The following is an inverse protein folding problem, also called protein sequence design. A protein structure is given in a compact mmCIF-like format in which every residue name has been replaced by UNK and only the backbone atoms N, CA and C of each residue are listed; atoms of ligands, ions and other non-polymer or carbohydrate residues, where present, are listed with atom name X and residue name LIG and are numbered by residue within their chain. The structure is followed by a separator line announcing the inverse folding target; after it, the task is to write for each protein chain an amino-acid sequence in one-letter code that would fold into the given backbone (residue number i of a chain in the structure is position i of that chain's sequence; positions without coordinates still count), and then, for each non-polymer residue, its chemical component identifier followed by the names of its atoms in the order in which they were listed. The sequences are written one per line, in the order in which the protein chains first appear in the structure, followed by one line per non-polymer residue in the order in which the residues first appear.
data_IF_074068440194
#
_entry.id   IF_074068440194
#
_cell.length_a   1.000
_cell.length_b   1.000
_cell.length_c   1.000
_cell.angle_alpha   90.00
_cell.angle_beta   90.00
_cell.angle_gamma   90.00
#
_symmetry.space_group_name_H-M   'P 1'
#
loop_
_entity.id
_entity.type
_entity.pdbx_description
1 polymer ?
#
# COMPACT_ATOMS: atom_id res chain seq x y z
N UNK A 1 -0.07 -70.71 -12.43
CA UNK A 1 -1.40 -70.59 -12.07
C UNK A 1 -1.72 -69.34 -11.32
N UNK A 2 -1.90 -67.81 -11.29
CA UNK A 2 -1.81 -66.95 -11.07
C UNK A 2 -2.76 -66.68 -9.57
N UNK A 3 -1.78 -66.28 -8.49
CA UNK A 3 -2.49 -65.29 -7.50
C UNK A 3 -2.44 -63.99 -7.27
N UNK A 4 -2.94 -63.19 -7.19
CA UNK A 4 -3.13 -61.90 -7.70
C UNK A 4 -2.89 -60.64 -6.37
N UNK A 5 -1.62 -59.92 -6.88
CA UNK A 5 -1.17 -59.24 -6.02
C UNK A 5 -2.52 -57.69 -6.39
N UNK A 6 -3.21 -57.28 -5.08
CA UNK A 6 -3.82 -56.27 -5.22
C UNK A 6 -3.88 -56.08 -3.86
N UNK A 7 -2.64 -55.54 -3.50
CA UNK A 7 -2.74 -53.98 -2.26
C UNK A 7 -3.26 -52.75 -2.74
N UNK A 8 -4.41 -52.22 -1.95
CA UNK A 8 -4.49 -50.80 -2.72
C UNK A 8 -3.74 -50.18 -2.35
N UNK A 9 -3.23 -49.12 -3.12
CA UNK A 9 -2.73 -47.79 -3.32
C UNK A 9 -2.93 -46.82 -2.25
N UNK A 10 -3.00 -46.52 -0.77
CA UNK A 10 -3.45 -45.45 -0.26
C UNK A 10 -2.54 -44.01 -0.68
N UNK A 11 -3.09 -43.50 -1.31
CA UNK A 11 -2.39 -42.21 -2.01
C UNK A 11 -2.90 -41.71 -1.15
N UNK A 12 -2.16 -41.13 0.09
CA UNK A 12 -2.35 -40.12 0.98
C UNK A 12 -1.81 -38.59 0.43
N UNK A 13 -3.36 -37.78 0.08
CA UNK A 13 -3.21 -36.62 -0.96
C UNK A 13 -2.27 -35.74 0.02
N UNK A 14 -1.05 -35.33 -0.69
CA UNK A 14 -0.30 -34.04 -0.32
C UNK A 14 -1.36 -32.73 -0.67
N UNK A 15 -2.13 -32.33 -0.30
CA UNK A 15 -2.66 -31.06 -0.88
C UNK A 15 -1.29 -29.69 -0.60
N UNK A 16 -0.36 -29.70 -1.19
CA UNK A 16 0.49 -28.99 -0.92
C UNK A 16 -0.43 -27.42 -1.09
N UNK A 17 -0.61 -26.87 0.08
CA UNK A 17 -0.86 -25.15 0.31
C UNK A 17 0.26 -24.42 -0.98
N UNK A 18 0.04 -24.09 -2.05
CA UNK A 18 0.84 -23.12 -2.81
C UNK A 18 0.47 -21.78 -2.44
N UNK A 19 1.68 -21.21 -1.61
CA UNK A 19 1.22 -20.06 -1.10
C UNK A 19 1.99 -19.36 -2.17
N UNK A 20 0.89 -18.56 -3.25
CA UNK A 20 0.97 -16.93 -3.30
C UNK A 20 1.76 -16.33 -3.15
N UNK A 21 2.86 -15.56 -3.98
CA UNK A 21 4.06 -14.43 -3.53
C UNK A 21 2.30 -13.30 -3.41
N UNK A 22 2.53 -12.75 -2.30
CA UNK A 22 1.63 -11.51 -2.16
C UNK A 22 2.34 -10.05 -2.76
N UNK A 23 1.63 -9.99 -4.19
CA UNK A 23 1.89 -9.07 -4.46
C UNK A 23 1.81 -7.45 -4.08
N UNK A 24 2.97 -6.92 -3.74
CA UNK A 24 2.70 -5.61 -3.20
C UNK A 24 2.83 -3.95 -4.85
N UNK A 25 1.65 -3.87 -4.12
CA UNK A 25 1.18 -3.08 -5.29
C UNK A 25 1.53 -1.26 -4.77
N UNK A 26 1.95 -0.78 -6.06
CA UNK A 26 2.39 0.69 -6.09
C UNK A 26 1.19 1.85 -6.18
N UNK A 27 0.69 2.40 -5.30
CA UNK A 27 -0.83 2.97 -5.58
C UNK A 27 -0.58 4.88 -5.66
N UNK A 28 -0.31 5.23 -6.60
CA UNK A 28 -0.16 6.77 -7.00
C UNK A 28 -1.04 7.61 -6.86
N UNK A 29 -0.42 9.02 -5.88
CA UNK A 29 -1.67 10.14 -5.68
C UNK A 29 -0.80 11.63 -6.05
N UNK A 30 -2.00 11.93 -7.07
CA UNK A 30 -1.25 13.21 -7.35
C UNK A 30 -1.71 14.09 -6.65
N UNK A 31 -0.82 15.34 -6.35
CA UNK A 31 -0.64 16.46 -5.69
C UNK A 31 -1.22 17.74 -6.89
N UNK A 32 -1.87 18.20 -6.29
CA UNK A 32 -2.52 19.59 -7.60
C UNK A 32 -3.59 20.51 -7.04
N UNK A 33 -2.68 21.77 -7.45
CA UNK A 33 -3.22 22.88 -7.49
C UNK A 33 -5.39 22.95 -7.94
N UNK A 34 -5.55 21.97 -8.63
CA UNK A 34 -7.52 21.94 -8.52
C UNK A 34 -7.48 20.48 -9.08
N UNK A 35 -8.43 19.67 -8.26
CA UNK A 35 -8.94 18.57 -8.99
C UNK A 35 -10.39 18.92 -8.65
N UNK A 36 -11.00 17.47 -8.54
CA UNK A 36 -12.65 17.46 -9.03
C UNK A 36 -13.00 17.77 -7.67
N UNK A 37 -12.70 17.46 -6.50
CA UNK A 37 -12.76 18.04 -5.14
C UNK A 37 -12.40 19.69 -4.93
N UNK A 38 -12.07 20.39 -5.46
CA UNK A 38 -11.82 21.58 -5.48
C UNK A 38 -10.03 21.94 -5.39
N UNK A 39 -9.54 23.52 -5.67
CA UNK A 39 -8.76 23.66 -5.09
C UNK A 39 -7.51 22.70 -4.29
N UNK A 40 -6.38 22.58 -3.87
CA UNK A 40 -5.49 21.91 -3.47
C UNK A 40 -5.69 20.90 -2.91
N UNK A 41 -5.39 19.87 -3.72
CA UNK A 41 -6.30 18.14 -3.57
C UNK A 41 -4.65 17.31 -3.59
N UNK A 42 -5.07 16.27 -2.85
CA UNK A 42 -4.53 14.91 -3.45
C UNK A 42 -5.86 13.89 -4.11
N UNK A 43 -5.16 13.34 -5.26
CA UNK A 43 -6.03 12.33 -5.93
C UNK A 43 -5.42 11.06 -6.31
N UNK A 44 -5.78 10.07 -5.98
CA UNK A 44 -6.99 9.82 -4.65
C UNK A 44 -6.91 10.62 -3.19
N UNK A 45 -7.61 11.00 -2.79
CA UNK A 45 -7.64 11.40 -1.22
C UNK A 45 -7.95 10.84 -0.63
N UNK A 46 -8.50 9.48 -0.92
CA UNK A 46 -8.69 8.56 -0.01
C UNK A 46 -8.04 7.45 -1.11
N UNK A 47 -7.66 6.11 0.18
CA UNK A 47 -6.90 5.04 -0.14
C UNK A 47 -6.62 3.74 0.14
N UNK A 48 -7.18 2.58 -0.31
CA UNK A 48 -7.25 1.51 0.60
C UNK A 48 -5.58 0.75 0.21
N UNK A 49 -5.02 0.77 1.28
CA UNK A 49 -3.76 -0.11 1.05
C UNK A 49 -3.55 -1.14 2.14
N UNK A 50 -2.95 -2.28 1.52
CA UNK A 50 -2.21 -3.22 2.38
C UNK A 50 -0.81 -3.35 3.41
N UNK A 51 -0.29 -3.55 4.05
CA UNK A 51 0.91 -3.94 4.97
C UNK A 51 1.52 -4.34 3.56
N UNK A 52 3.21 -3.90 3.37
CA UNK A 52 4.05 -4.16 1.79
C UNK A 52 3.58 -3.26 0.81
N UNK A 53 2.47 -2.57 0.87
CA UNK A 53 2.48 -1.65 -1.02
C UNK A 53 3.18 -0.85 -0.51
N UNK A 54 3.42 0.15 -1.37
CA UNK A 54 3.64 1.44 -1.51
C UNK A 54 2.74 2.54 -2.02
N UNK A 55 2.79 3.83 -1.25
CA UNK A 55 1.98 5.16 -2.05
C UNK A 55 3.01 6.08 -2.29
N UNK A 56 2.79 6.28 -3.46
CA UNK A 56 3.73 7.72 -4.28
C UNK A 56 2.86 8.68 -4.43
N UNK A 57 3.21 9.47 -3.91
CA UNK A 57 2.53 11.12 -4.38
C UNK A 57 3.48 11.77 -5.32
N UNK A 58 3.06 12.15 -6.13
CA UNK A 58 3.98 12.64 -7.08
C UNK A 58 3.62 14.63 -7.04
N UNK A 59 4.24 14.88 -7.32
CA UNK A 59 3.95 16.62 -7.03
C UNK A 59 3.66 17.17 -8.60
N UNK A 60 2.49 17.04 -9.18
CA UNK A 60 2.51 17.03 -10.61
C UNK A 60 1.83 18.20 -10.76
N UNK A 61 1.45 19.18 -9.71
CA UNK A 61 1.88 20.73 -9.94
C UNK A 61 2.77 21.03 -8.65
N UNK A 62 3.32 22.44 -9.12
CA UNK A 62 4.50 22.71 -7.76
C UNK A 62 4.15 23.54 -6.88
N UNK A 63 4.47 23.38 -5.60
CA UNK A 63 4.45 23.85 -4.41
C UNK A 63 3.31 22.85 -3.02
N UNK A 64 3.50 21.61 -3.82
CA UNK A 64 2.73 20.63 -2.76
C UNK A 64 4.03 19.50 -2.30
N UNK A 65 4.17 19.37 -0.90
CA UNK A 65 4.88 18.35 -0.40
C UNK A 65 3.42 17.07 0.66
N UNK A 66 4.14 16.29 1.07
CA UNK A 66 3.56 15.89 2.09
C UNK A 66 4.09 15.24 3.12
N UNK A 67 2.88 15.43 4.30
CA UNK A 67 3.70 15.65 5.55
C UNK A 67 2.35 14.69 6.84
N UNK A 68 2.96 13.91 7.31
CA UNK A 68 2.32 13.41 8.50
C UNK A 68 1.33 14.08 9.52
N UNK A 69 0.12 14.27 9.84
CA UNK A 69 -0.42 14.92 10.88
C UNK A 69 -0.15 14.24 12.24
N UNK A 70 0.80 15.24 13.20
CA UNK A 70 0.82 14.22 14.59
C UNK A 70 -0.39 14.16 14.75
N UNK A 71 -0.37 12.71 16.05
CA UNK A 71 -1.13 11.82 16.53
C UNK A 71 -2.10 11.37 15.41
N UNK A 72 -2.02 11.26 14.60
CA UNK A 72 -2.90 10.89 12.99
C UNK A 72 -2.62 9.84 12.36
N UNK A 73 -1.26 9.14 12.98
CA UNK A 73 -0.68 7.85 12.08
C UNK A 73 -1.03 7.23 13.14
N UNK A 74 -0.77 5.38 13.05
CA UNK A 74 -0.41 4.70 13.29
C UNK A 74 0.71 4.86 14.51
N UNK A 75 0.15 3.92 15.57
CA UNK A 75 1.52 3.66 16.62
C UNK A 75 3.01 3.03 16.10
N UNK A 76 3.70 3.56 16.67
CA UNK A 76 5.33 2.94 15.60
C UNK A 76 5.10 3.38 14.70
N UNK A 77 4.21 4.17 13.78
CA UNK A 77 4.98 4.71 12.57
C UNK A 77 5.99 6.14 12.73
N UNK A 78 6.86 6.40 12.38
CA UNK A 78 7.66 7.27 12.33
C UNK A 78 6.74 8.76 11.69
N UNK A 79 6.80 9.69 11.88
CA UNK A 79 6.70 10.67 11.92
C UNK A 79 7.24 11.34 10.28
N UNK A 80 6.82 11.74 8.87
CA UNK A 80 7.28 11.71 8.05
C UNK A 80 6.49 13.32 7.58
N UNK A 81 8.10 13.58 6.45
CA UNK A 81 7.58 14.97 5.74
C UNK A 81 8.67 15.10 4.56
N UNK A 82 7.97 14.79 3.09
CA UNK A 82 8.78 15.47 1.85
C UNK A 82 9.37 16.52 1.53
N UNK A 83 9.85 16.58 0.67
CA UNK A 83 10.48 17.95 0.39
C UNK A 83 9.33 18.68 -0.71
N UNK A 84 9.27 19.70 -0.67
CA UNK A 84 8.60 20.52 -1.66
C UNK A 84 9.03 20.33 -3.23
N UNK A 85 7.88 19.79 -4.09
CA UNK A 85 8.04 19.28 -5.23
C UNK A 85 8.42 18.09 -5.40
N UNK A 86 9.07 17.44 -4.21
CA UNK A 86 9.47 15.72 -4.43
C UNK A 86 8.89 15.02 -4.78
N UNK A 87 8.62 13.77 -5.62
CA UNK A 87 8.08 13.08 -5.38
C UNK A 87 8.56 11.82 -3.77
N UNK A 88 7.36 11.38 -3.07
CA UNK A 88 7.40 10.60 -2.04
C UNK A 88 6.97 9.69 -2.07
N UNK A 89 7.49 8.37 -1.67
CA UNK A 89 7.39 7.20 -1.73
C UNK A 89 7.36 6.69 -0.06
N UNK A 90 5.98 6.30 0.14
CA UNK A 90 5.16 5.83 1.45
C UNK A 90 4.94 4.65 1.34
N UNK A 91 6.09 3.64 2.46
CA UNK A 91 6.13 2.23 2.37
C UNK A 91 4.78 1.87 3.08
N UNK A 92 3.67 1.20 2.89
CA UNK A 92 3.24 0.76 4.09
C UNK A 92 3.41 -0.81 5.16
N UNK A 93 3.80 -0.31 6.36
CA UNK A 93 4.02 -1.13 7.11
C UNK A 93 3.59 -2.18 8.00
N UNK A 94 2.61 -0.40 8.44
CA UNK A 94 1.06 -0.93 9.72
C UNK A 94 -0.17 -0.56 9.26
N UNK A 95 -1.15 -1.21 10.00
CA UNK A 95 -2.14 -1.20 9.42
C UNK A 95 -2.79 -0.17 10.61
N UNK A 96 -3.66 0.80 9.88
CA UNK A 96 -4.54 2.08 10.88
C UNK A 96 -4.91 2.60 9.70
N UNK A 97 -4.98 4.17 10.62
CA UNK A 97 -5.33 5.37 9.19
C UNK A 97 -4.76 5.93 9.36
N UNK A 98 -3.85 6.71 8.23
CA UNK A 98 -3.19 7.67 7.71
C UNK A 98 -3.27 8.83 7.67
N UNK A 99 -3.51 9.89 8.52
CA UNK A 99 -4.01 10.97 8.10
C UNK A 99 -2.38 12.07 7.53
N UNK A 100 -2.38 12.43 5.84
CA UNK A 100 -1.45 12.85 5.49
C UNK A 100 -1.90 14.56 5.49
N UNK A 101 -1.19 15.65 5.68
CA UNK A 101 -1.56 16.87 4.99
C UNK A 101 -0.13 17.58 3.98
N UNK A 102 -0.53 18.28 2.86
CA UNK A 102 0.21 19.25 2.05
C UNK A 102 0.61 19.99 3.51
N UNK A 103 1.89 20.95 4.08
CA UNK A 103 2.05 21.69 4.78
C UNK A 103 1.59 22.92 4.53
N UNK A 104 1.48 23.47 3.19
CA UNK A 104 1.55 24.84 2.68
C UNK A 104 -0.19 25.06 2.51
N UNK A 105 -0.93 23.88 2.84
CA UNK A 105 -2.20 23.89 2.20
C UNK A 105 -3.43 22.90 3.04
#
# INVERSE_FOLDING_TARGET
MLIRATGTLVAAGFMALMAFPALSAEIEVHMLNKGAAGAMVFEPAYIKANPGDTIVFKPIDKGHNVESVKDMIPEGVEPFKSKMNDTFSLPVTKEGAYLVKCTPH
#
